data_IF_438966896462
#
_entry.id   IF_438966896462
#
_cell.length_a   1.000
_cell.length_b   1.000
_cell.length_c   1.000
_cell.angle_alpha   90.00
_cell.angle_beta   90.00
_cell.angle_gamma   90.00
#
_symmetry.space_group_name_H-M   'P 1'
#
loop_
_entity.id
_entity.type
_entity.pdbx_description
1 polymer ?
#
# COMPACT_ATOMS: atom_id res chain seq x y z
N UNK A 1 66.11 24.75 -23.06
CA UNK A 1 65.62 23.02 -24.42
C UNK A 1 65.03 22.24 -23.05
N UNK A 2 63.43 22.65 -22.96
CA UNK A 2 61.90 22.24 -23.85
C UNK A 2 62.37 21.19 -24.61
N UNK A 3 61.10 20.01 -24.75
CA UNK A 3 60.96 18.45 -25.16
C UNK A 3 60.46 17.85 -24.52
N UNK A 4 59.36 17.29 -23.75
CA UNK A 4 58.16 16.90 -24.72
C UNK A 4 58.34 15.18 -24.93
N UNK A 5 57.58 14.31 -24.77
CA UNK A 5 55.98 14.12 -23.87
C UNK A 5 55.71 13.06 -23.99
N UNK A 6 54.51 12.31 -23.44
CA UNK A 6 53.67 11.58 -23.74
C UNK A 6 53.96 10.12 -22.86
N UNK A 7 53.11 9.52 -22.46
CA UNK A 7 51.77 8.51 -22.28
C UNK A 7 50.92 7.97 -21.21
N UNK A 8 49.87 8.77 -20.60
CA UNK A 8 48.95 7.68 -20.50
C UNK A 8 48.70 6.79 -19.22
N UNK A 9 48.11 7.05 -18.13
CA UNK A 9 46.56 6.73 -18.10
C UNK A 9 45.50 6.46 -16.94
N UNK A 10 44.66 7.13 -16.87
CA UNK A 10 43.49 6.34 -15.16
C UNK A 10 43.89 6.71 -14.34
N UNK A 11 43.37 7.77 -13.22
CA UNK A 11 41.61 8.45 -13.39
C UNK A 11 41.08 6.63 -12.61
N UNK A 12 40.77 6.78 -11.02
CA UNK A 12 39.96 5.87 -10.48
C UNK A 12 39.48 6.68 -8.98
N UNK A 13 38.67 8.00 -9.06
CA UNK A 13 38.03 8.38 -8.22
C UNK A 13 36.73 6.88 -8.37
N UNK A 14 36.08 6.22 -6.89
CA UNK A 14 34.81 6.07 -6.66
C UNK A 14 35.23 5.71 -5.09
N UNK A 15 35.00 6.79 -4.15
CA UNK A 15 33.53 6.77 -3.74
C UNK A 15 32.78 5.36 -3.47
N UNK A 16 33.25 5.36 -1.96
CA UNK A 16 32.51 4.31 -1.46
C UNK A 16 31.64 5.45 -1.14
N UNK A 17 30.35 5.07 -1.85
CA UNK A 17 28.82 5.52 -1.13
C UNK A 17 28.60 4.81 0.20
N UNK A 18 28.41 5.73 1.29
CA UNK A 18 28.32 5.45 2.56
C UNK A 18 26.53 5.75 2.23
N UNK A 19 26.06 4.82 2.01
CA UNK A 19 24.33 4.71 2.02
C UNK A 19 24.00 5.04 3.23
N UNK A 20 24.25 5.67 3.73
CA UNK A 20 23.06 6.87 5.14
C UNK A 20 21.85 6.62 4.33
N UNK A 21 21.12 5.56 4.54
CA UNK A 21 20.10 5.45 4.47
C UNK A 21 19.36 6.43 5.20
N UNK A 22 18.60 7.63 4.58
CA UNK A 22 17.63 8.44 5.03
C UNK A 22 17.21 7.75 6.26
N UNK A 23 16.77 8.03 7.53
CA UNK A 23 16.47 7.95 8.31
C UNK A 23 16.01 9.35 8.27
N UNK A 24 13.94 8.74 7.34
CA UNK A 24 13.30 10.24 7.33
C UNK A 24 12.74 10.47 8.49
N UNK A 25 13.17 11.61 9.24
CA UNK A 25 12.09 12.64 9.30
C UNK A 25 11.00 12.54 10.08
N UNK A 26 11.34 12.14 11.76
CA UNK A 26 10.26 12.60 12.39
C UNK A 26 9.53 13.62 12.13
N UNK A 27 8.19 13.78 11.81
CA UNK A 27 7.96 15.06 11.20
C UNK A 27 5.96 14.61 11.29
N UNK A 28 5.44 14.46 12.28
CA UNK A 28 3.85 15.42 12.50
C UNK A 28 3.29 14.39 11.78
N UNK A 29 2.26 13.15 12.78
CA UNK A 29 0.82 12.97 12.67
C UNK A 29 0.30 11.01 13.00
N UNK A 30 0.35 10.77 13.82
CA UNK A 30 -0.18 9.82 14.26
C UNK A 30 -0.25 8.19 13.19
N UNK A 31 0.20 7.83 13.95
CA UNK A 31 -0.05 6.02 13.54
C UNK A 31 -0.75 5.59 14.03
N UNK A 32 -2.02 6.10 13.68
CA UNK A 32 -3.59 5.34 12.99
C UNK A 32 -2.99 4.02 12.27
N UNK A 33 -2.88 2.97 12.80
CA UNK A 33 -3.15 1.69 12.51
C UNK A 33 -3.66 1.46 11.51
N UNK A 34 -4.38 2.54 10.67
CA UNK A 34 -5.66 2.07 9.74
C UNK A 34 -4.24 2.52 8.39
N UNK A 35 -3.52 2.93 8.20
CA UNK A 35 -2.60 3.79 6.88
C UNK A 35 -0.91 3.37 7.17
N UNK A 36 -0.66 2.70 6.00
CA UNK A 36 0.94 2.39 5.66
C UNK A 36 1.17 2.98 4.28
N UNK A 37 2.83 3.11 4.03
CA UNK A 37 3.05 3.67 3.00
C UNK A 37 4.15 2.45 2.52
N UNK A 38 4.15 2.42 1.15
CA UNK A 38 5.68 1.34 0.50
C UNK A 38 6.19 2.66 -0.26
N UNK A 39 7.06 1.58 -1.22
CA UNK A 39 8.49 2.51 -1.71
C UNK A 39 7.85 2.33 -3.08
N UNK A 40 7.12 1.08 -3.07
CA UNK A 40 6.85 1.14 -4.51
C UNK A 40 5.29 1.52 -5.46
N UNK A 41 5.91 2.16 -6.47
CA UNK A 41 4.67 2.78 -7.20
C UNK A 41 3.25 2.12 -7.43
N UNK A 42 2.63 3.26 -7.56
CA UNK A 42 1.09 3.67 -7.30
C UNK A 42 0.57 2.40 -8.36
N UNK A 43 0.97 2.07 -9.78
CA UNK A 43 0.75 0.82 -10.27
C UNK A 43 1.15 -0.69 -9.89
N UNK A 44 1.98 -0.47 -9.12
CA UNK A 44 2.39 -2.04 -8.42
C UNK A 44 1.53 -2.48 -7.46
N UNK A 45 1.66 -1.36 -6.67
CA UNK A 45 0.46 -2.06 -5.31
C UNK A 45 -0.99 -1.29 -5.60
N UNK A 46 -1.64 -0.84 -6.51
CA UNK A 46 -2.82 -1.00 -6.97
C UNK A 46 -3.22 -2.78 -7.33
N UNK A 47 -2.40 -3.19 -8.41
CA UNK A 47 -2.10 -4.16 -9.18
C UNK A 47 -2.29 -4.88 -7.75
N UNK A 48 -1.50 -5.21 -6.91
CA UNK A 48 -1.17 -6.01 -5.81
C UNK A 48 -2.68 -5.95 -4.84
N UNK A 49 -3.54 -4.87 -4.65
CA UNK A 49 -4.66 -4.49 -4.05
C UNK A 49 -5.64 -5.07 -4.74
N UNK A 50 -5.96 -5.18 -5.90
CA UNK A 50 -6.38 -5.61 -6.70
C UNK A 50 -6.74 -7.07 -7.15
N UNK A 51 -5.41 -7.76 -7.27
CA UNK A 51 -5.00 -9.26 -6.82
C UNK A 51 -5.64 -9.83 -5.31
N UNK A 52 -5.91 -8.89 -4.57
CA UNK A 52 -5.86 -9.17 -3.28
C UNK A 52 -7.77 -9.25 -2.71
N UNK A 53 -8.46 -8.30 -3.53
CA UNK A 53 -9.23 -8.13 -3.28
C UNK A 53 -10.73 -8.96 -4.31
N UNK A 54 -9.81 -9.65 -5.40
CA UNK A 54 -10.22 -10.52 -6.38
C UNK A 54 -9.99 -12.04 -5.67
N UNK A 55 -9.42 -11.90 -5.37
CA UNK A 55 -8.68 -13.45 -4.80
C UNK A 55 -8.80 -13.78 -3.76
N UNK A 56 -9.60 -13.44 -2.95
CA UNK A 56 -9.95 -12.90 -0.77
C UNK A 56 -11.11 -13.42 -1.04
N UNK A 57 -11.71 -13.75 0.70
CA UNK A 57 -13.20 -13.66 1.18
C UNK A 57 -13.76 -12.16 0.59
N UNK A 58 -13.41 -11.14 0.24
CA UNK A 58 -13.98 -9.69 -0.30
C UNK A 58 -14.69 -10.00 -1.18
N UNK A 59 -16.23 -9.48 -0.89
CA UNK A 59 -16.58 -9.30 -2.42
C UNK A 59 -16.79 -7.74 -2.51
N UNK A 60 -16.26 -7.51 -3.82
CA UNK A 60 -16.02 -5.59 -4.28
C UNK A 60 -17.43 -5.53 -4.36
N UNK A 61 -17.73 -4.65 -4.08
CA UNK A 61 -18.92 -3.40 -4.24
C UNK A 61 -19.16 -2.86 -5.10
N UNK A 62 -17.81 -1.96 -5.24
CA UNK A 62 -17.73 -1.53 -6.54
C UNK A 62 -16.00 -0.52 -6.06
N UNK A 63 -15.87 0.10 -7.30
CA UNK A 63 -14.04 0.66 -7.73
C UNK A 63 -14.21 1.99 -8.17
N UNK A 64 -13.69 2.83 -7.32
CA UNK A 64 -13.59 4.18 -7.14
C UNK A 64 -12.38 4.67 -7.98
N UNK A 65 -11.90 5.40 -9.28
CA UNK A 65 -10.64 5.77 -9.34
C UNK A 65 -10.79 7.37 -9.55
N UNK A 66 -10.03 7.91 -9.34
CA UNK A 66 -9.83 9.51 -9.23
C UNK A 66 -9.70 9.66 -10.82
N UNK A 67 -9.96 10.96 -11.46
CA UNK A 67 -9.54 11.46 -12.64
C UNK A 67 -8.01 11.44 -12.96
N UNK A 68 -7.60 11.78 -12.22
CA UNK A 68 -6.36 12.17 -12.61
C UNK A 68 -5.16 10.69 -12.30
N UNK A 69 -5.76 9.39 -11.80
CA UNK A 69 -5.50 8.10 -11.75
C UNK A 69 -4.47 8.51 -10.31
N UNK A 70 -4.33 9.12 -9.42
CA UNK A 70 -3.56 8.92 -8.33
C UNK A 70 -4.28 8.65 -7.44
N UNK A 71 -5.68 8.29 -7.13
CA UNK A 71 -6.06 7.57 -6.49
C UNK A 71 -7.00 6.18 -6.93
N UNK A 72 -7.19 5.16 -5.89
CA UNK A 72 -8.28 4.25 -5.95
C UNK A 72 -8.76 4.01 -5.33
N UNK A 73 -10.11 3.79 -4.59
CA UNK A 73 -11.03 3.21 -3.78
C UNK A 73 -11.61 2.13 -4.30
N UNK A 74 -11.41 1.20 -3.23
CA UNK A 74 -12.17 -0.05 -3.08
C UNK A 74 -13.53 -0.33 -1.95
N UNK A 75 -14.30 -0.61 -2.72
CA UNK A 75 -15.25 -0.62 -1.28
C UNK A 75 -15.60 -1.90 -1.39
N UNK A 76 -15.55 -3.03 -0.12
CA UNK A 76 -15.83 -4.08 0.05
C UNK A 76 -16.42 -4.32 1.21
N UNK A 77 -16.61 -5.75 1.41
CA UNK A 77 -18.06 -6.00 2.15
C UNK A 77 -16.98 -8.08 2.33
N UNK A 78 -17.18 -8.46 3.66
CA UNK A 78 -17.39 -10.53 3.57
C UNK A 78 -18.96 -10.49 3.39
N UNK A 79 -18.75 -11.47 2.07
CA UNK A 79 -20.03 -11.96 1.98
C UNK A 79 -20.49 -13.02 2.60
N UNK A 80 -21.38 -12.71 3.99
CA UNK A 80 -21.76 -13.48 4.89
C UNK A 80 -23.32 -14.65 4.29
N UNK A 81 -23.42 -15.59 4.27
CA UNK A 81 -24.75 -16.47 4.37
C UNK A 81 -25.35 -16.68 5.68
N UNK A 82 -26.67 -15.34 5.53
CA UNK A 82 -27.91 -15.68 6.38
C UNK A 82 -28.69 -16.89 5.89
N UNK A 83 -29.02 -18.15 6.23
CA UNK A 83 -29.45 -19.28 5.15
C UNK A 83 -29.13 -19.32 4.17
N UNK A 84 -29.62 -19.31 2.93
CA UNK A 84 -29.90 -19.36 1.45
C UNK A 84 -29.47 -18.03 1.19
N UNK A 85 -29.61 -16.54 1.54
CA UNK A 85 -29.75 -15.47 0.97
C UNK A 85 -28.01 -14.99 1.46
N UNK A 86 -27.28 -14.33 0.32
CA UNK A 86 -26.10 -13.69 0.74
C UNK A 86 -26.66 -12.19 1.02
N UNK A 87 -26.13 -11.85 2.34
CA UNK A 87 -25.97 -10.34 2.53
C UNK A 87 -24.47 -9.96 2.90
N UNK A 88 -24.71 -8.77 1.93
CA UNK A 88 -23.88 -7.72 2.64
C UNK A 88 -23.81 -7.03 4.15
N UNK A 89 -22.80 -7.35 4.68
CA UNK A 89 -22.86 -7.07 5.79
C UNK A 89 -21.32 -6.32 5.56
N UNK A 90 -21.62 -5.01 6.62
CA UNK A 90 -20.56 -4.05 6.84
C UNK A 90 -19.22 -3.44 5.71
N UNK A 91 -19.62 -2.49 5.21
CA UNK A 91 -18.95 -2.37 4.51
C UNK A 91 -17.18 -1.43 4.63
N UNK A 92 -15.96 -2.15 4.54
CA UNK A 92 -14.75 -1.83 4.65
C UNK A 92 -14.46 -0.87 3.17
N UNK A 93 -13.31 0.15 3.72
CA UNK A 93 -13.04 0.76 2.49
C UNK A 93 -11.30 0.82 2.14
N UNK A 94 -11.00 0.45 1.05
CA UNK A 94 -9.31 0.25 0.98
C UNK A 94 -9.14 1.19 -0.09
N UNK A 95 -8.08 2.60 0.21
CA UNK A 95 -7.83 3.67 -0.81
C UNK A 95 -6.36 3.49 -0.97
N UNK A 96 -5.96 3.39 -1.65
CA UNK A 96 -4.41 3.67 -2.72
C UNK A 96 -4.60 4.82 -3.36
N UNK A 97 -3.37 5.41 -2.62
CA UNK A 97 -2.97 7.19 -3.34
C UNK A 97 -1.34 6.91 -3.13
N UNK A 98 -1.39 7.23 -4.33
CA UNK A 98 -0.02 7.28 -5.24
C UNK A 98 0.52 8.60 -4.42
N UNK A 99 2.05 8.95 -4.12
CA UNK A 99 2.49 9.72 -3.16
C UNK A 99 3.71 10.60 -4.28
N UNK A 100 3.60 11.98 -4.45
CA UNK A 100 4.99 12.74 -5.73
C UNK A 100 6.04 12.02 -5.87
N UNK A 101 6.48 11.94 -4.43
CA UNK A 101 8.03 11.54 -4.55
C UNK A 101 8.40 9.49 -4.96
N UNK A 102 7.11 9.45 -5.54
CA UNK A 102 7.14 7.74 -5.99
C UNK A 102 6.96 6.84 -4.88
N UNK A 103 6.11 6.99 -4.16
CA UNK A 103 5.61 6.10 -3.14
C UNK A 103 4.37 5.89 -3.50
N UNK A 104 3.51 5.18 -2.48
CA UNK A 104 2.26 4.94 -2.54
C UNK A 104 1.55 4.87 -0.93
N UNK A 105 0.38 5.54 -0.66
CA UNK A 105 0.19 5.00 0.78
C UNK A 105 -1.52 4.04 0.38
N UNK A 106 -1.35 3.05 1.13
CA UNK A 106 -2.77 3.01 0.99
C UNK A 106 -2.94 2.33 2.54
N UNK A 107 -4.63 3.13 2.60
CA UNK A 107 -5.37 2.99 3.91
C UNK A 107 -6.18 1.94 3.92
N UNK A 108 -6.43 1.42 5.29
CA UNK A 108 -7.67 0.22 5.04
C UNK A 108 -8.89 0.81 6.77
N UNK A 109 -10.37 1.25 6.27
CA UNK A 109 -11.12 1.55 6.48
C UNK A 109 -12.21 0.07 6.95
N UNK A 110 -11.83 -0.16 8.29
CA UNK A 110 -12.73 -1.35 9.12
C UNK A 110 -14.04 -0.78 8.67
N UNK A 111 -14.95 -1.62 8.53
CA UNK A 111 -17.03 -1.02 8.57
C UNK A 111 -16.90 -0.77 9.53
N UNK A 112 -17.96 0.30 9.48
CA UNK A 112 -18.43 0.17 10.98
C UNK A 112 -19.95 -0.13 11.31
N UNK A 113 -19.38 -0.47 12.61
CA UNK A 113 -20.69 -1.40 13.16
C UNK A 113 -21.65 -0.70 14.36
N UNK A 114 -22.62 -1.07 14.24
CA UNK A 114 -23.51 -0.42 15.78
C UNK A 114 -23.18 -1.18 16.80
N UNK A 115 -23.64 -0.92 17.98
CA UNK A 115 -23.29 -0.94 19.04
C UNK A 115 -24.19 -2.39 19.70
N UNK A 116 -24.68 -3.11 18.73
CA UNK A 116 -25.42 -4.46 19.30
C UNK A 116 -24.25 -5.76 18.64
N UNK A 117 -23.49 -5.20 17.52
CA UNK A 117 -22.35 -6.23 16.94
C UNK A 117 -21.37 -6.27 18.15
N UNK A 118 -21.44 -7.81 18.72
CA UNK A 118 -19.97 -8.37 19.37
C UNK A 118 -18.98 -8.23 19.18
N UNK A 119 -18.02 -7.86 19.73
CA UNK A 119 -16.76 -7.23 19.50
C UNK A 119 -16.04 -8.69 18.82
N UNK A 120 -16.11 -10.14 19.05
CA UNK A 120 -15.98 -11.31 18.62
C UNK A 120 -16.17 -11.20 17.13
N UNK A 121 -17.27 -10.65 16.67
CA UNK A 121 -18.31 -11.04 14.98
C UNK A 121 -17.30 -10.01 14.34
N UNK A 122 -16.43 -8.32 15.07
CA UNK A 122 -16.27 -7.68 14.50
C UNK A 122 -14.92 -7.58 13.19
N UNK A 123 -15.64 -7.68 11.96
CA UNK A 123 -14.29 -7.93 11.19
C UNK A 123 -13.03 -6.80 10.94
N UNK A 124 -11.69 -7.55 11.17
CA UNK A 124 -10.61 -6.47 11.16
C UNK A 124 -10.16 -6.70 9.38
N UNK A 125 -10.73 -6.29 8.37
CA UNK A 125 -10.14 -6.14 7.18
C UNK A 125 -8.89 -5.55 7.17
N UNK A 126 -8.38 -4.23 7.52
CA UNK A 126 -6.78 -3.93 8.24
C UNK A 126 -5.85 -4.87 7.86
N UNK A 127 -6.22 -5.75 8.94
CA UNK A 127 -5.16 -6.76 9.48
C UNK A 127 -4.84 -7.99 8.32
N UNK A 128 -6.24 -8.35 7.55
CA UNK A 128 -6.11 -9.27 6.74
C UNK A 128 -5.30 -8.57 5.19
N UNK A 129 -5.85 -7.37 5.01
CA UNK A 129 -5.19 -6.60 3.87
C UNK A 129 -3.86 -6.38 4.00
N UNK A 130 -3.49 -5.92 5.23
CA UNK A 130 -1.94 -5.36 5.66
C UNK A 130 -1.21 -6.85 5.45
N UNK A 131 -1.77 -7.90 5.94
CA UNK A 131 -0.81 -9.25 6.02
C UNK A 131 -0.65 -10.30 4.49
N UNK A 132 -1.55 -9.61 3.81
CA UNK A 132 -0.89 -9.84 2.49
C UNK A 132 -0.55 -9.17 1.29
N UNK A 133 -0.74 -7.69 1.83
CA UNK A 133 -0.13 -6.84 1.04
C UNK A 133 1.84 -6.75 1.62
N UNK A 134 1.83 -6.97 2.39
CA UNK A 134 3.42 -7.25 3.05
C UNK A 134 4.04 -8.51 2.31
N UNK A 135 3.22 -9.61 2.63
CA UNK A 135 3.28 -10.91 1.73
C UNK A 135 3.93 -10.96 0.12
N UNK A 136 2.85 -10.16 -0.42
CA UNK A 136 2.93 -9.82 -1.79
C UNK A 136 3.58 -9.16 -2.25
N UNK A 137 4.02 -8.07 -1.49
CA UNK A 137 5.52 -7.15 -1.98
C UNK A 137 6.31 -7.56 -1.49
N UNK A 138 6.88 -8.62 -1.08
CA UNK A 138 8.51 -8.96 -0.44
C UNK A 138 8.64 -10.42 -1.23
N UNK A 139 7.87 -11.08 -2.09
CA UNK A 139 7.71 -11.98 -2.86
C UNK A 139 8.27 -11.60 -4.18
#
# INVERSE_FOLDING_TARGET
MVGKVFKSMVLGCMVGLVVQGCAGTGGLGGSSGSTRTYEQEYAAVKKVVNDIVQNSVFLVISIEESEDNTQTKYYISKSNYVGEQQVNQHQGTIIVTGLAEGGTRVEVENPEYHYTVPNYEKEDYRREVFRRLEKALQE
#
